data_IF_660518905311
#
_entry.id   IF_660518905311
#
_cell.length_a   1.000
_cell.length_b   1.000
_cell.length_c   1.000
_cell.angle_alpha   90.00
_cell.angle_beta   90.00
_cell.angle_gamma   90.00
#
_symmetry.space_group_name_H-M   'P 1'
#
loop_
_entity.id
_entity.type
_entity.pdbx_description
1 polymer ?
#
# COMPACT_ATOMS: atom_id res chain seq x y z
N UNK A 1 22.39 -37.62 -10.34
CA UNK A 1 21.22 -38.02 -10.07
C UNK A 1 19.92 -38.01 -10.59
N UNK A 2 19.12 -37.67 -11.36
CA UNK A 2 17.99 -37.14 -12.09
C UNK A 2 17.13 -35.65 -11.92
N UNK A 3 17.55 -35.10 -13.22
CA UNK A 3 16.63 -33.92 -13.43
C UNK A 3 15.09 -34.26 -13.81
N UNK A 4 14.88 -33.98 -12.91
CA UNK A 4 12.69 -34.08 -12.75
C UNK A 4 12.63 -32.71 -13.87
N UNK A 5 12.39 -32.99 -15.45
CA UNK A 5 12.23 -31.86 -16.24
C UNK A 5 10.25 -32.21 -16.00
N UNK A 6 9.87 -30.83 -15.54
CA UNK A 6 8.01 -30.73 -15.59
C UNK A 6 7.79 -31.01 -16.71
N UNK A 7 6.81 -32.13 -17.07
CA UNK A 7 5.97 -32.42 -18.51
C UNK A 7 4.94 -31.12 -18.91
N UNK A 8 5.32 -30.54 -19.68
CA UNK A 8 4.58 -29.65 -20.55
C UNK A 8 2.65 -29.93 -20.45
N UNK A 9 2.41 -28.75 -19.55
CA UNK A 9 0.84 -28.75 -19.74
C UNK A 9 0.64 -27.77 -20.64
N UNK A 10 0.42 -28.64 -22.25
CA UNK A 10 -0.30 -27.81 -22.83
C UNK A 10 -1.70 -27.37 -22.47
N UNK A 11 -2.10 -25.80 -22.39
CA UNK A 11 -3.12 -25.15 -22.49
C UNK A 11 -3.58 -25.57 -23.58
N UNK A 12 -4.83 -26.02 -23.15
CA UNK A 12 -6.36 -25.89 -24.53
C UNK A 12 -6.88 -24.94 -24.69
N UNK A 13 -5.74 -23.58 -24.92
CA UNK A 13 -6.79 -22.39 -25.08
C UNK A 13 -7.71 -22.78 -26.49
N UNK A 14 -8.37 -22.30 -25.95
CA UNK A 14 -9.96 -22.17 -27.11
C UNK A 14 -10.15 -21.40 -28.34
N UNK A 15 -9.07 -20.57 -28.34
CA UNK A 15 -8.24 -19.71 -29.25
C UNK A 15 -7.84 -20.43 -30.43
N UNK A 16 -7.63 -21.52 -30.48
CA UNK A 16 -7.14 -22.44 -31.31
C UNK A 16 -6.84 -22.35 -32.83
N UNK A 17 -7.63 -21.25 -33.56
CA UNK A 17 -7.75 -21.13 -34.93
C UNK A 17 -7.10 -20.31 -35.90
N UNK A 18 -6.08 -19.23 -34.72
CA UNK A 18 -5.87 -17.99 -34.94
C UNK A 18 -4.18 -17.93 -34.91
N UNK A 19 -3.02 -17.64 -35.37
CA UNK A 19 -1.54 -17.28 -35.22
C UNK A 19 -1.69 -16.06 -34.03
N UNK A 20 -1.23 -16.40 -33.13
CA UNK A 20 -1.13 -15.39 -31.91
C UNK A 20 -0.43 -14.51 -32.11
N UNK A 21 0.81 -14.30 -33.27
CA UNK A 21 1.48 -13.20 -33.80
C UNK A 21 1.20 -12.51 -35.04
N UNK A 22 0.18 -12.41 -35.93
CA UNK A 22 -0.67 -12.11 -36.82
C UNK A 22 -1.87 -12.02 -36.72
N UNK A 23 -2.83 -12.52 -36.08
CA UNK A 23 -4.23 -12.87 -35.88
C UNK A 23 -4.86 -13.37 -37.09
N UNK A 24 -3.77 -13.63 -37.56
CA UNK A 24 -4.67 -14.11 -39.44
C UNK A 24 -4.85 -15.86 -38.38
N UNK A 25 -6.76 -16.39 -39.29
CA UNK A 25 -6.50 -17.71 -39.03
C UNK A 25 -5.63 -19.04 -39.93
N UNK A 26 -5.37 -20.14 -39.01
CA UNK A 26 -4.83 -21.42 -39.65
C UNK A 26 -5.52 -21.65 -40.57
N UNK A 27 -5.23 -22.46 -41.71
CA UNK A 27 -5.73 -22.85 -43.02
C UNK A 27 -4.64 -24.06 -43.75
N UNK A 28 -5.26 -24.70 -44.40
CA UNK A 28 -4.45 -26.07 -45.69
C UNK A 28 -2.94 -25.46 -45.75
N UNK A 29 -3.10 -24.21 -45.94
CA UNK A 29 -1.67 -23.54 -46.96
C UNK A 29 -1.41 -22.55 -45.44
N UNK A 30 -1.36 -22.74 -44.36
CA UNK A 30 -1.13 -22.28 -43.34
C UNK A 30 -1.08 -22.61 -42.34
N UNK A 31 -0.24 -23.57 -42.16
CA UNK A 31 -0.22 -24.43 -40.59
C UNK A 31 0.12 -23.72 -39.82
N UNK A 32 -0.11 -24.44 -38.51
CA UNK A 32 -0.14 -23.98 -37.00
C UNK A 32 1.62 -24.85 -36.88
N UNK A 33 2.33 -24.05 -35.65
CA UNK A 33 3.40 -24.16 -35.24
C UNK A 33 3.16 -23.78 -33.79
N UNK A 34 3.67 -24.62 -32.92
CA UNK A 34 3.99 -24.23 -31.43
C UNK A 34 5.68 -23.57 -31.23
N UNK A 35 5.26 -22.53 -30.65
CA UNK A 35 6.66 -21.82 -29.83
C UNK A 35 6.78 -22.34 -28.14
N UNK A 36 8.06 -23.25 -28.30
CA UNK A 36 8.75 -23.64 -27.64
C UNK A 36 9.62 -23.12 -26.10
N UNK A 37 9.37 -21.83 -26.64
CA UNK A 37 9.27 -20.78 -25.71
C UNK A 37 8.53 -20.15 -24.60
N UNK A 38 7.39 -19.89 -25.68
CA UNK A 38 5.96 -19.45 -24.84
C UNK A 38 4.75 -20.54 -24.98
N UNK A 39 5.03 -21.13 -25.45
CA UNK A 39 3.68 -22.38 -25.28
C UNK A 39 2.19 -22.02 -26.72
N UNK A 40 2.55 -20.39 -27.17
CA UNK A 40 1.43 -20.21 -28.05
C UNK A 40 1.82 -21.02 -29.84
N UNK A 41 0.31 -21.13 -30.16
CA UNK A 41 0.43 -21.25 -31.54
C UNK A 41 0.61 -19.82 -32.73
N UNK A 42 1.30 -19.99 -33.70
CA UNK A 42 2.20 -19.23 -34.88
C UNK A 42 1.79 -20.01 -35.74
N UNK A 43 1.63 -19.17 -37.04
CA UNK A 43 1.98 -19.49 -38.38
C UNK A 43 3.36 -19.48 -38.78
N UNK A 44 4.31 -19.81 -39.74
CA UNK A 44 5.36 -20.50 -40.24
C UNK A 44 6.20 -18.95 -39.85
N UNK A 45 5.56 -17.91 -40.89
CA UNK A 45 6.20 -16.47 -40.75
C UNK A 45 6.24 -15.86 -39.53
N UNK A 46 5.62 -16.48 -38.82
CA UNK A 46 5.54 -15.95 -37.16
C UNK A 46 6.54 -16.70 -36.15
N UNK A 47 7.72 -17.66 -36.87
CA UNK A 47 8.05 -18.64 -35.95
C UNK A 47 9.13 -19.26 -36.97
N UNK A 48 9.75 -18.04 -37.20
CA UNK A 48 10.59 -18.65 -38.64
C UNK A 48 11.97 -19.12 -37.88
N UNK A 49 12.32 -18.70 -36.64
CA UNK A 49 13.75 -18.84 -35.74
C UNK A 49 13.71 -20.24 -35.39
N UNK A 50 14.71 -21.03 -34.95
CA UNK A 50 14.69 -21.57 -33.86
C UNK A 50 16.16 -21.65 -32.62
N UNK A 51 15.99 -21.70 -31.49
CA UNK A 51 16.82 -21.43 -30.49
C UNK A 51 16.51 -22.32 -29.61
N UNK A 52 17.49 -22.76 -28.63
CA UNK A 52 17.76 -23.95 -27.40
C UNK A 52 17.00 -23.00 -26.48
N UNK A 53 16.19 -23.47 -25.78
CA UNK A 53 15.18 -23.08 -24.62
C UNK A 53 15.30 -24.01 -23.09
N UNK A 54 17.06 -24.42 -22.84
CA UNK A 54 17.47 -24.92 -21.24
C UNK A 54 16.71 -25.13 -20.24
N UNK A 55 15.67 -24.15 -19.97
CA UNK A 55 14.92 -23.96 -18.92
C UNK A 55 13.92 -24.23 -19.36
N UNK A 56 13.20 -25.13 -20.60
CA UNK A 56 12.24 -26.08 -20.77
C UNK A 56 13.00 -27.50 -21.04
N UNK A 57 13.77 -27.71 -20.79
CA UNK A 57 14.25 -29.08 -21.12
C UNK A 57 14.85 -28.87 -22.64
N UNK A 58 14.68 -27.64 -23.84
CA UNK A 58 15.61 -28.08 -24.96
C UNK A 58 16.61 -27.76 -24.91
N UNK A 59 17.76 -28.45 -24.72
CA UNK A 59 19.05 -28.13 -25.16
C UNK A 59 19.21 -28.11 -26.23
N UNK A 60 18.63 -28.55 -27.47
CA UNK A 60 19.04 -28.29 -28.86
C UNK A 60 18.03 -27.04 -29.33
N UNK A 61 18.34 -26.77 -30.60
CA UNK A 61 17.76 -25.86 -31.41
C UNK A 61 16.23 -25.91 -31.70
N UNK A 62 15.18 -25.48 -31.28
CA UNK A 62 13.77 -25.56 -31.02
C UNK A 62 12.90 -24.46 -31.73
N UNK A 63 11.74 -24.87 -32.39
CA UNK A 63 11.22 -23.24 -33.02
C UNK A 63 10.82 -22.28 -31.90
N UNK A 64 10.83 -21.45 -32.05
CA UNK A 64 10.42 -20.45 -31.02
C UNK A 64 9.93 -19.13 -32.01
N UNK A 65 8.65 -18.18 -31.37
CA UNK A 65 7.94 -17.39 -32.62
C UNK A 65 9.56 -16.54 -32.28
N UNK A 66 8.98 -15.10 -33.52
CA UNK A 66 10.08 -14.31 -33.51
C UNK A 66 10.12 -12.98 -32.44
N UNK A 67 8.81 -12.81 -31.87
CA UNK A 67 8.85 -12.30 -30.27
C UNK A 67 9.79 -12.81 -29.36
N UNK A 68 9.88 -13.97 -29.06
CA UNK A 68 10.33 -14.51 -28.20
C UNK A 68 11.96 -14.31 -28.74
N UNK A 69 12.44 -14.55 -29.84
CA UNK A 69 13.99 -14.31 -30.14
C UNK A 69 14.25 -12.88 -29.85
N UNK A 70 13.39 -11.90 -30.51
CA UNK A 70 13.88 -10.51 -30.10
C UNK A 70 14.03 -10.64 -28.54
N UNK A 71 12.93 -10.81 -27.81
CA UNK A 71 12.90 -10.49 -26.38
C UNK A 71 14.49 -11.77 -26.07
N UNK A 72 15.33 -12.67 -26.25
CA UNK A 72 16.23 -13.25 -26.20
C UNK A 72 17.49 -12.43 -26.81
N UNK A 73 17.52 -11.93 -28.05
CA UNK A 73 18.70 -11.19 -28.22
C UNK A 73 19.04 -9.86 -28.07
N UNK A 74 17.54 -9.17 -27.17
CA UNK A 74 17.33 -8.01 -26.57
C UNK A 74 18.05 -8.04 -25.40
N UNK A 75 18.08 -9.32 -24.43
CA UNK A 75 18.30 -9.39 -23.12
C UNK A 75 19.44 -9.83 -23.35
N UNK A 76 20.50 -10.84 -24.42
CA UNK A 76 21.82 -10.67 -24.36
C UNK A 76 22.93 -9.57 -25.22
N UNK A 77 22.24 -8.62 -25.70
CA UNK A 77 22.54 -7.77 -26.06
C UNK A 77 22.83 -6.02 -24.80
N UNK A 78 21.94 -6.17 -23.88
CA UNK A 78 21.37 -6.00 -22.89
C UNK A 78 23.10 -6.43 -21.70
N UNK A 79 23.07 -7.78 -22.03
CA UNK A 79 23.77 -8.18 -21.12
C UNK A 79 25.76 -7.62 -21.66
N UNK A 80 25.76 -7.94 -23.12
CA UNK A 80 27.02 -7.26 -23.74
C UNK A 80 27.25 -5.67 -23.39
N UNK A 81 25.93 -5.10 -23.17
CA UNK A 81 26.08 -3.78 -23.06
C UNK A 81 26.41 -3.50 -21.73
N UNK A 82 26.35 -4.30 -21.19
CA UNK A 82 26.83 -3.85 -19.30
C UNK A 82 27.98 -4.87 -19.06
N UNK A 83 28.29 -5.88 -19.74
CA UNK A 83 29.65 -6.24 -19.59
C UNK A 83 30.71 -5.08 -20.70
N UNK A 84 30.50 -4.50 -21.66
CA UNK A 84 31.00 -3.81 -22.37
C UNK A 84 31.23 -2.30 -21.56
N UNK A 85 30.39 -1.76 -20.98
CA UNK A 85 30.52 -0.98 -19.85
C UNK A 85 31.45 -0.87 -18.89
N UNK A 86 31.75 -1.63 -18.18
CA UNK A 86 32.61 -2.37 -17.03
C UNK A 86 31.44 -2.15 -15.90
N UNK A 87 32.01 -2.48 -14.75
CA UNK A 87 31.29 -2.00 -13.26
C UNK A 87 32.41 -0.57 -13.23
N UNK A 88 32.19 -0.06 -14.22
CA UNK A 88 31.97 1.73 -13.70
C UNK A 88 30.78 2.19 -12.98
N UNK A 89 31.18 1.94 -11.68
CA UNK A 89 30.49 2.39 -10.33
C UNK A 89 28.98 3.14 -10.82
N UNK A 90 28.27 1.97 -10.22
CA UNK A 90 26.78 2.72 -10.58
C UNK A 90 26.79 3.12 -9.17
N UNK A 91 26.79 4.06 -8.82
CA UNK A 91 26.78 4.65 -7.58
C UNK A 91 25.93 4.69 -6.85
N UNK A 92 25.39 3.77 -5.78
CA UNK A 92 24.05 3.62 -4.90
C UNK A 92 23.54 4.72 -4.39
N UNK A 93 24.22 6.07 -4.11
CA UNK A 93 23.79 7.23 -3.69
C UNK A 93 23.05 8.24 -4.79
N UNK A 94 23.34 8.13 -6.01
CA UNK A 94 23.05 8.56 -7.33
C UNK A 94 21.25 7.98 -8.23
N UNK A 95 20.62 7.17 -7.44
CA UNK A 95 19.72 6.15 -7.45
C UNK A 95 18.22 6.74 -7.18
N UNK A 96 18.11 7.90 -7.81
CA UNK A 96 16.37 8.21 -8.61
C UNK A 96 16.65 9.38 -8.80
N UNK A 97 16.81 9.82 -10.32
CA UNK A 97 16.82 10.74 -10.90
C UNK A 97 15.12 11.40 -10.88
N UNK A 98 14.60 10.75 -10.70
CA UNK A 98 13.42 11.46 -10.16
C UNK A 98 13.30 12.28 -8.59
N UNK A 99 14.07 11.95 -7.76
CA UNK A 99 14.44 12.57 -6.08
C UNK A 99 15.44 13.06 -6.13
N UNK A 100 16.64 13.73 -6.90
CA UNK A 100 17.92 13.85 -6.34
C UNK A 100 17.71 15.42 -6.56
N UNK A 101 16.58 16.35 -6.61
CA UNK A 101 16.64 17.91 -6.65
C UNK A 101 17.03 18.21 -5.15
N UNK A 102 18.14 18.94 -5.27
CA UNK A 102 19.02 20.07 -4.19
C UNK A 102 17.63 20.89 -3.24
N UNK A 103 16.66 21.47 -3.99
CA UNK A 103 15.69 21.99 -3.19
C UNK A 103 14.83 21.26 -2.40
N UNK A 104 14.41 20.10 -2.93
CA UNK A 104 14.16 19.11 -1.97
C UNK A 104 14.50 18.88 -1.06
N UNK A 105 15.70 18.62 -0.94
CA UNK A 105 16.92 18.10 0.51
C UNK A 105 16.58 19.41 1.78
N UNK A 106 17.21 20.65 1.01
CA UNK A 106 16.83 21.68 1.98
C UNK A 106 15.01 21.52 2.47
N UNK A 107 13.92 21.39 1.94
CA UNK A 107 12.99 21.44 2.13
C UNK A 107 12.59 20.12 3.43
N UNK A 108 13.38 18.71 3.35
CA UNK A 108 13.32 17.42 4.05
C UNK A 108 13.74 18.32 5.12
N UNK A 109 14.77 19.20 5.40
CA UNK A 109 15.21 19.62 6.73
C UNK A 109 14.26 19.96 7.64
N UNK A 110 13.30 21.16 6.88
CA UNK A 110 12.67 22.42 7.26
C UNK A 110 10.93 21.15 7.83
N UNK A 111 11.29 20.44 7.12
CA UNK A 111 10.15 19.63 7.53
C UNK A 111 10.53 18.69 9.19
N UNK A 112 11.78 18.23 8.89
CA UNK A 112 12.32 17.60 10.13
C UNK A 112 12.23 18.33 11.43
N UNK A 113 12.53 19.37 11.11
CA UNK A 113 12.57 20.64 12.40
C UNK A 113 10.96 20.92 12.68
N UNK A 114 10.22 20.89 11.62
CA UNK A 114 8.69 21.03 12.13
C UNK A 114 7.83 19.68 12.54
N UNK A 115 8.36 18.61 12.54
CA UNK A 115 8.43 17.26 13.34
C UNK A 115 8.96 17.53 14.36
N UNK A 116 9.90 17.06 14.86
CA UNK A 116 10.45 17.76 15.99
C UNK A 116 9.42 18.14 16.69
N UNK A 117 9.75 19.36 16.24
CA UNK A 117 8.79 20.93 17.02
C UNK A 117 7.12 19.88 17.62
N UNK A 118 6.94 19.83 16.56
CA UNK A 118 5.47 18.63 17.04
C UNK A 118 5.11 17.17 18.09
N UNK A 119 6.38 16.84 17.66
CA UNK A 119 6.43 15.67 18.83
C UNK A 119 6.82 16.02 20.27
N UNK A 120 7.82 17.51 20.27
CA UNK A 120 7.86 17.90 21.82
C UNK A 120 6.60 18.33 22.19
N UNK A 121 5.75 18.96 21.38
CA UNK A 121 4.94 19.67 21.84
C UNK A 121 3.75 18.04 21.95
N UNK A 122 3.23 17.20 21.54
CA UNK A 122 2.59 15.82 22.04
C UNK A 122 3.76 15.74 23.23
N UNK A 123 4.58 15.10 23.56
CA UNK A 123 5.25 14.87 24.79
C UNK A 123 5.01 15.40 25.80
N UNK A 124 4.97 16.59 26.03
CA UNK A 124 4.79 17.67 26.70
C UNK A 124 3.21 17.87 27.43
N UNK A 125 2.75 17.73 26.34
CA UNK A 125 1.52 18.47 26.55
C UNK A 125 -0.01 17.62 26.07
N UNK A 126 0.07 16.41 25.40
CA UNK A 126 -1.06 16.11 25.01
C UNK A 126 -0.93 14.21 25.83
N UNK A 127 0.43 14.26 25.49
CA UNK A 127 0.63 12.43 26.09
C UNK A 127 0.23 12.29 27.64
N UNK A 128 0.82 13.06 28.36
CA UNK A 128 0.43 13.03 30.08
C UNK A 128 -0.98 13.49 30.20
N UNK A 129 -1.75 13.80 29.03
CA UNK A 129 -3.41 13.77 29.26
C UNK A 129 -4.06 12.41 28.80
N UNK A 130 -3.16 11.51 27.67
CA UNK A 130 -3.84 10.62 27.34
C UNK A 130 -3.46 9.30 28.22
N UNK A 131 -2.36 9.66 29.15
CA UNK A 131 -2.13 8.42 30.10
C UNK A 131 -2.86 8.61 31.00
N UNK A 132 -3.10 9.79 31.64
CA UNK A 132 -3.62 9.72 32.57
C UNK A 132 -5.57 9.24 33.01
N UNK A 133 -5.90 9.83 31.67
CA UNK A 133 -7.41 9.14 31.31
C UNK A 133 -7.37 8.06 30.44
N UNK A 134 -6.37 6.83 30.40
CA UNK A 134 -6.57 6.02 29.55
C UNK A 134 -7.05 5.91 28.47
N UNK A 135 -6.91 6.80 27.46
CA UNK A 135 -7.01 7.25 25.92
C UNK A 135 -6.72 6.23 24.51
N UNK A 136 -5.58 5.50 25.53
CA UNK A 136 -5.60 4.33 24.27
C UNK A 136 -6.33 3.01 24.48
N UNK A 137 -6.92 2.64 25.52
CA UNK A 137 -7.95 2.20 25.84
C UNK A 137 -9.01 1.88 24.78
N UNK A 138 -9.49 3.29 24.39
CA UNK A 138 -10.93 3.44 24.00
C UNK A 138 -10.52 3.74 22.35
N UNK A 139 -9.42 4.28 22.07
CA UNK A 139 -9.50 4.48 20.83
C UNK A 139 -8.22 3.29 19.73
N UNK A 140 -7.92 2.66 20.42
CA UNK A 140 -6.78 1.76 20.34
C UNK A 140 -5.71 2.70 19.21
N UNK A 141 -5.49 3.90 19.45
CA UNK A 141 -4.52 4.56 19.09
C UNK A 141 -3.07 5.01 19.71
N UNK A 142 -1.86 3.91 20.14
CA UNK A 142 -0.81 4.94 20.63
C UNK A 142 -0.25 5.36 19.76
N UNK A 143 -0.08 6.42 19.72
CA UNK A 143 0.91 7.20 18.86
C UNK A 143 2.36 7.17 19.41
N UNK A 144 3.50 5.83 18.53
CA UNK A 144 4.32 5.91 18.51
C UNK A 144 5.80 6.74 18.48
N UNK A 145 6.52 7.10 19.25
CA UNK A 145 7.59 7.98 18.72
C UNK A 145 7.77 7.95 16.93
N UNK A 146 8.08 6.27 16.74
CA UNK A 146 8.09 6.17 15.35
C UNK A 146 7.06 6.58 14.16
N UNK A 147 6.19 7.09 14.67
CA UNK A 147 4.81 7.46 14.04
C UNK A 147 5.31 9.12 13.46
N UNK A 148 5.97 9.85 14.39
CA UNK A 148 6.46 11.41 14.27
C UNK A 148 7.67 11.35 13.34
N UNK A 149 8.23 10.76 13.30
CA UNK A 149 9.93 10.23 12.63
C UNK A 149 9.42 9.40 11.41
N UNK A 150 8.31 8.53 11.02
CA UNK A 150 8.30 7.70 10.09
C UNK A 150 8.10 9.03 8.59
N UNK A 151 8.80 8.99 7.70
CA UNK A 151 7.99 9.28 6.38
C UNK A 151 7.15 9.39 5.41
N UNK A 152 6.29 9.79 4.75
CA UNK A 152 5.11 9.56 4.03
C UNK A 152 5.28 8.42 3.74
N UNK A 153 3.78 7.72 3.89
CA UNK A 153 3.78 6.15 3.17
C UNK A 153 2.58 5.51 2.05
N UNK A 154 3.62 5.23 1.05
CA UNK A 154 2.77 4.83 -0.47
C UNK A 154 2.49 3.45 -0.44
N UNK A 155 1.28 3.20 0.05
CA UNK A 155 0.62 1.58 0.25
C UNK A 155 0.00 1.28 -1.43
N UNK A 156 0.69 0.23 -2.14
CA UNK A 156 0.40 -0.44 -3.08
C UNK A 156 -0.67 -1.52 -2.54
N UNK A 157 -2.17 -1.19 -3.71
CA UNK A 157 -2.99 -2.18 -3.49
C UNK A 157 -3.37 -2.84 -4.83
N UNK A 158 -3.67 -4.23 -5.02
CA UNK A 158 -4.14 -4.88 -6.45
C UNK A 158 -3.82 -6.46 -6.32
N UNK A 159 -4.54 -7.04 -7.85
CA UNK A 159 -4.95 -8.23 -7.57
C UNK A 159 -2.95 -8.75 -7.74
N UNK A 160 -3.05 -10.00 -7.94
CA UNK A 160 -2.24 -10.69 -8.28
C UNK A 160 -1.14 -10.53 -9.83
N UNK A 161 -0.48 -10.53 -10.09
CA UNK A 161 0.25 -10.14 -10.85
C UNK A 161 0.45 -8.98 -11.57
N UNK A 162 -0.70 -7.86 -11.14
CA UNK A 162 -1.10 -6.79 -11.81
C UNK A 162 0.75 -5.52 -12.07
N UNK A 163 1.47 -5.91 -11.19
CA UNK A 163 2.67 -5.27 -11.10
C UNK A 163 3.34 -4.43 -9.92
N UNK A 164 2.99 -4.90 -8.46
CA UNK A 164 2.94 -3.94 -7.57
C UNK A 164 4.71 -3.88 -7.09
N UNK A 165 5.23 -4.77 -7.17
CA UNK A 165 6.28 -5.35 -6.83
C UNK A 165 7.50 -4.99 -7.62
N UNK A 166 6.95 -5.17 -8.83
CA UNK A 166 7.99 -3.74 -10.37
C UNK A 166 7.72 -3.16 -10.17
N UNK A 167 6.38 -1.77 -9.62
CA UNK A 167 6.16 -0.63 -9.53
C UNK A 167 7.28 -0.24 -8.49
N UNK A 168 7.32 -0.41 -7.42
CA UNK A 168 8.64 0.20 -6.81
C UNK A 168 9.56 -0.10 -6.84
N UNK A 169 10.17 -1.37 -7.51
CA UNK A 169 11.75 -1.56 -8.50
C UNK A 169 12.18 -0.42 -9.25
N UNK A 170 10.54 -0.05 -9.93
CA UNK A 170 11.43 0.62 -11.49
C UNK A 170 11.27 1.92 -10.73
N UNK A 171 10.49 2.30 -9.48
CA UNK A 171 10.99 4.05 -8.71
C UNK A 171 12.14 4.26 -7.67
N UNK A 172 12.27 2.68 -7.52
CA UNK A 172 13.88 2.88 -6.72
C UNK A 172 15.02 2.81 -7.79
N UNK A 173 14.66 2.12 -9.35
CA UNK A 173 15.72 1.65 -10.43
C UNK A 173 16.95 0.92 -9.82
N UNK A 174 16.75 -0.18 -8.71
CA UNK A 174 17.53 -0.81 -8.36
C UNK A 174 16.07 -2.22 -7.33
N UNK A 175 17.11 -3.06 -7.54
CA UNK A 175 16.74 -4.46 -6.76
C UNK A 175 16.37 -3.97 -4.85
N UNK A 176 15.24 -5.19 -4.33
CA UNK A 176 15.41 -4.32 -3.20
C UNK A 176 15.51 -5.90 -2.27
N UNK A 177 16.32 -6.20 -1.01
CA UNK A 177 15.63 -7.26 -0.41
C UNK A 177 14.73 -7.41 0.01
N UNK A 178 14.39 -9.35 -0.34
CA UNK A 178 13.13 -9.52 -0.14
C UNK A 178 12.05 -10.03 -1.15
N UNK A 179 12.56 -9.16 -2.36
CA UNK A 179 11.29 -9.12 -3.45
C UNK A 179 10.98 -10.34 -4.03
N UNK A 180 10.32 -10.79 -4.33
CA UNK A 180 10.15 -11.96 -5.44
C UNK A 180 9.38 -11.53 -6.61
N UNK A 181 9.82 -11.63 -7.50
CA UNK A 181 9.01 -10.99 -9.04
C UNK A 181 9.24 -12.42 -9.81
N UNK A 182 7.81 -13.00 -9.60
CA UNK A 182 7.31 -14.28 -10.79
C UNK A 182 5.98 -14.17 -11.57
N UNK A 183 5.57 -14.85 -12.13
CA UNK A 183 4.23 -15.23 -12.62
C UNK A 183 3.49 -16.18 -12.11
N UNK A 184 3.99 -16.90 -10.89
CA UNK A 184 3.34 -17.63 -9.97
C UNK A 184 2.92 -16.72 -8.47
N UNK A 185 2.53 -17.06 -7.83
CA UNK A 185 2.02 -16.34 -6.23
C UNK A 185 2.97 -16.31 -5.44
N UNK A 186 4.00 -15.20 -5.71
CA UNK A 186 5.15 -15.14 -5.16
C UNK A 186 4.96 -14.46 -3.75
N UNK A 187 4.14 -13.66 -3.75
CA UNK A 187 4.56 -12.40 -2.68
C UNK A 187 3.08 -12.76 -2.11
N UNK A 188 3.54 -13.49 -1.06
CA UNK A 188 2.80 -13.89 0.35
C UNK A 188 2.76 -12.99 1.53
N UNK A 189 3.61 -12.13 1.38
CA UNK A 189 3.23 -10.95 2.57
C UNK A 189 3.63 -9.62 2.20
N UNK A 190 3.06 -8.73 3.18
CA UNK A 190 3.25 -7.47 3.72
C UNK A 190 4.80 -7.39 3.36
N UNK A 191 5.41 -6.37 2.48
CA UNK A 191 7.11 -5.73 2.74
C UNK A 191 6.94 -3.88 2.42
N UNK A 192 7.47 -3.80 3.80
CA UNK A 192 7.48 -2.10 3.75
C UNK A 192 8.99 -1.94 3.73
N UNK A 193 8.92 -1.09 2.36
CA UNK A 193 10.06 -0.80 1.70
C UNK A 193 10.74 0.16 2.37
N UNK A 194 11.92 0.82 3.07
CA UNK A 194 12.22 1.55 3.80
C UNK A 194 13.85 1.94 3.42
N UNK A 195 14.06 2.86 3.90
CA UNK A 195 15.41 3.67 4.02
C UNK A 195 16.23 2.41 4.90
N UNK A 196 17.43 1.96 4.69
CA UNK A 196 18.39 1.65 5.52
C UNK A 196 19.59 1.93 5.24
N UNK A 197 20.86 1.59 6.38
CA UNK A 197 22.39 1.76 6.15
C UNK A 197 23.08 0.59 5.57
N UNK A 198 21.96 -0.34 4.86
CA UNK A 198 22.69 -1.43 4.53
C UNK A 198 21.43 -2.12 3.76
N UNK A 199 21.39 -2.75 3.08
CA UNK A 199 20.82 -3.64 2.76
C UNK A 199 20.58 -5.41 3.40
N UNK A 200 18.87 -5.04 3.37
CA UNK A 200 19.17 -6.11 4.25
C UNK A 200 17.27 -6.46 4.76
N UNK A 201 16.65 -7.83 5.23
CA UNK A 201 15.23 -7.86 5.79
C UNK A 201 15.50 -8.46 7.08
N UNK A 202 14.25 -7.26 7.86
CA UNK A 202 13.85 -7.62 9.02
C UNK A 202 12.68 -8.30 9.11
N UNK A 203 12.32 -8.90 10.09
CA UNK A 203 11.57 -9.82 10.26
C UNK A 203 10.28 -8.82 11.35
N UNK A 204 8.85 -9.27 10.83
CA UNK A 204 7.93 -8.57 11.62
C UNK A 204 7.40 -8.64 12.67
N UNK A 205 8.01 -9.70 13.19
CA UNK A 205 7.67 -9.52 14.52
C UNK A 205 9.25 -9.05 15.49
N UNK A 206 10.37 -8.59 15.16
CA UNK A 206 11.08 -7.47 15.14
C UNK A 206 11.26 -6.30 14.95
N UNK A 207 10.37 -5.94 13.42
CA UNK A 207 9.72 -4.57 13.60
C UNK A 207 8.90 -3.94 14.34
N UNK A 208 7.91 -4.86 14.82
CA UNK A 208 6.84 -4.76 15.78
C UNK A 208 7.33 -4.00 16.86
N UNK A 209 8.70 -4.57 17.41
CA UNK A 209 8.96 -4.42 19.15
C UNK A 209 10.11 -3.18 18.79
N UNK A 210 10.32 -2.59 17.21
CA UNK A 210 11.53 -1.47 17.65
C UNK A 210 10.30 -0.21 17.77
N UNK A 211 10.49 0.30 18.87
CA UNK A 211 10.57 1.81 18.78
C UNK A 211 9.91 2.33 17.95
N UNK A 212 11.45 2.87 17.13
CA UNK A 212 11.71 3.76 15.74
C UNK A 212 11.29 3.72 14.54
N UNK A 213 10.31 2.22 14.93
CA UNK A 213 9.82 2.06 13.64
C UNK A 213 7.89 2.32 13.78
N UNK A 214 7.20 2.75 12.87
CA UNK A 214 5.70 3.06 12.90
C UNK A 214 4.87 1.51 12.92
N UNK A 215 5.09 0.72 13.39
CA UNK A 215 5.01 -0.82 12.75
C UNK A 215 4.42 -1.43 14.38
N UNK A 216 4.69 -0.69 15.69
CA UNK A 216 4.50 -1.55 16.92
C UNK A 216 3.18 -1.82 17.30
N UNK A 217 2.10 -0.76 16.66
CA UNK A 217 1.07 -1.67 16.67
C UNK A 217 0.26 -2.45 15.91
N UNK A 218 1.54 -3.10 14.72
CA UNK A 218 1.12 -4.59 14.11
C UNK A 218 0.54 -5.59 15.10
N UNK A 219 1.25 -5.73 16.10
CA UNK A 219 1.35 -6.42 16.95
C UNK A 219 -0.40 -6.81 17.34
N UNK A 220 -0.96 -6.11 17.47
CA UNK A 220 -2.45 -6.59 17.50
C UNK A 220 -2.84 -7.65 16.72
N UNK A 221 -2.23 -7.82 15.38
CA UNK A 221 -2.83 -8.35 14.60
C UNK A 221 -2.34 -9.94 14.80
N UNK A 222 -1.35 -10.25 15.58
CA UNK A 222 -1.03 -11.42 16.48
C UNK A 222 0.04 -11.86 15.62
N UNK A 223 0.86 -13.12 15.75
CA UNK A 223 2.03 -13.85 15.27
C UNK A 223 1.68 -14.08 13.92
N UNK A 224 0.67 -14.84 13.93
CA UNK A 224 0.24 -15.16 12.59
C UNK A 224 -0.27 -13.97 11.30
N UNK A 225 0.33 -13.15 11.61
CA UNK A 225 0.41 -12.15 10.05
C UNK A 225 1.75 -11.33 10.77
N UNK A 226 2.44 -11.30 12.08
CA UNK A 226 3.77 -10.56 11.78
C UNK A 226 4.60 -11.44 11.59
N UNK A 227 4.55 -12.97 11.08
CA UNK A 227 5.31 -14.40 10.78
C UNK A 227 5.25 -13.89 8.59
N UNK A 228 4.10 -13.00 8.30
CA UNK A 228 3.76 -12.85 7.06
C UNK A 228 3.74 -11.19 6.77
N UNK A 229 5.04 -10.33 7.41
CA UNK A 229 5.15 -9.05 7.30
C UNK A 229 6.26 -9.35 7.42
N UNK A 230 7.77 -8.27 6.82
CA UNK A 230 8.87 -8.17 6.34
C UNK A 230 9.16 -6.61 6.46
N UNK A 231 10.06 -6.40 6.78
CA UNK A 231 10.70 -4.50 6.34
C UNK A 231 11.69 -4.85 5.85
N UNK A 232 11.85 -4.63 4.54
CA UNK A 232 12.43 -4.24 3.42
C UNK A 232 13.76 -2.77 3.76
N UNK A 233 15.37 -2.73 4.12
CA UNK A 233 15.58 -1.51 4.31
C UNK A 233 16.94 -1.95 3.34
N UNK A 234 17.22 -0.58 2.64
CA UNK A 234 18.23 -0.08 1.61
C UNK A 234 18.55 1.29 1.32
N UNK A 235 19.60 1.37 1.17
CA UNK A 235 19.92 3.11 1.16
C UNK A 235 19.82 3.05 -0.33
N UNK A 236 18.61 4.14 -0.61
CA UNK A 236 18.34 4.77 -2.04
C UNK A 236 17.39 6.36 -1.77
N UNK A 237 17.99 6.95 -2.49
CA UNK A 237 17.41 8.74 -2.25
C UNK A 237 15.98 8.79 -2.05
N UNK A 238 15.17 8.07 -3.03
CA UNK A 238 13.90 7.72 -3.37
C UNK A 238 13.22 8.13 -1.15
N UNK A 239 13.69 6.87 -0.70
CA UNK A 239 13.74 6.43 0.51
C UNK A 239 14.08 7.62 1.33
N UNK A 240 14.28 8.51 1.09
CA UNK A 240 15.04 9.83 2.08
C UNK A 240 13.33 10.62 2.04
N UNK A 241 13.08 10.60 0.93
CA UNK A 241 11.26 11.22 0.59
C UNK A 241 10.15 10.12 1.54
N UNK A 242 10.53 9.39 1.34
CA UNK A 242 8.77 8.20 1.46
C UNK A 242 9.27 6.64 1.26
N UNK A 243 8.42 6.29 2.32
CA UNK A 243 8.45 4.64 1.97
C UNK A 243 7.06 4.20 1.60
N UNK A 244 7.65 2.62 0.97
CA UNK A 244 6.57 1.98 0.40
C UNK A 244 6.21 1.11 1.08
N UNK A 245 4.78 0.64 0.91
CA UNK A 245 3.94 -1.15 1.46
C UNK A 245 3.58 -2.07 0.10
N UNK A 246 4.34 -2.66 0.02
CA UNK A 246 3.80 -3.73 -1.20
C UNK A 246 3.09 -4.56 -0.12
N UNK A 247 1.66 -5.09 -0.69
CA UNK A 247 0.65 -5.83 -0.35
C UNK A 247 1.06 -7.20 -1.18
N UNK A 248 0.30 -8.11 -0.28
CA UNK A 248 -0.11 -9.18 -1.15
C UNK A 248 -1.08 -9.28 -2.27
N UNK A 249 -0.88 -10.15 -3.13
CA UNK A 249 -1.82 -10.02 -4.33
C UNK A 249 -2.78 -11.11 -4.24
N UNK A 250 -4.00 -9.50 -4.33
CA UNK A 250 -5.57 -10.12 -3.95
C UNK A 250 -5.79 -11.08 -5.12
N UNK A 251 -6.20 -12.25 -4.44
CA UNK A 251 -6.79 -13.62 -4.74
C UNK A 251 -7.58 -13.56 -5.62
N UNK A 252 -7.89 -13.68 -6.71
CA UNK A 252 -9.30 -14.30 -7.38
C UNK A 252 -9.77 -15.99 -6.94
N UNK A 253 -10.62 -15.69 -5.80
CA UNK A 253 -11.56 -16.54 -5.27
C UNK A 253 -11.77 -16.95 -3.63
N UNK A 254 -12.98 -17.82 -3.18
CA UNK A 254 -13.21 -18.34 -2.02
C UNK A 254 -11.98 -19.16 -1.13
N UNK A 255 -11.62 -20.06 -1.78
CA UNK A 255 -10.55 -20.89 -1.28
C UNK A 255 -9.65 -20.45 -0.63
N UNK A 256 -8.70 -19.58 -1.15
CA UNK A 256 -7.34 -19.08 -0.69
C UNK A 256 -7.58 -18.22 0.53
N UNK A 257 -8.46 -17.47 0.85
CA UNK A 257 -9.02 -16.96 1.69
C UNK A 257 -8.69 -17.14 3.17
N UNK A 258 -8.81 -19.03 3.44
CA UNK A 258 -9.12 -19.52 4.33
C UNK A 258 -7.36 -19.74 5.22
N UNK A 259 -6.78 -19.28 4.08
CA UNK A 259 -4.91 -19.87 4.24
C UNK A 259 -3.95 -18.83 4.83
N UNK A 260 -5.03 -17.86 5.19
CA UNK A 260 -3.30 -16.42 5.47
C UNK A 260 -3.54 -16.35 6.92
N UNK A 261 -4.62 -17.09 7.50
CA UNK A 261 -4.55 -17.00 9.53
C UNK A 261 -4.36 -15.56 9.43
N UNK A 262 -4.80 -14.30 9.15
CA UNK A 262 -5.06 -13.03 9.74
C UNK A 262 -6.39 -12.28 8.74
N UNK A 263 -7.13 -11.31 9.30
CA UNK A 263 -7.83 -10.28 8.40
C UNK A 263 -7.06 -9.62 7.78
N UNK A 264 -6.99 -10.15 6.09
CA UNK A 264 -6.71 -9.12 5.63
C UNK A 264 -7.10 -7.85 5.70
N UNK A 265 -8.46 -7.34 5.18
CA UNK A 265 -8.89 -6.23 5.60
C UNK A 265 -8.98 -5.11 6.07
N UNK A 266 -9.03 -5.80 7.36
CA UNK A 266 -8.28 -4.87 9.06
C UNK A 266 -6.67 -4.73 8.82
N UNK A 267 -5.89 -5.13 8.24
CA UNK A 267 -4.51 -5.17 8.31
C UNK A 267 -4.60 -3.72 7.06
N UNK A 268 -5.12 -4.20 6.06
CA UNK A 268 -5.18 -3.07 4.94
C UNK A 268 -5.61 -1.72 5.33
N UNK A 269 -6.85 -1.68 6.23
CA UNK A 269 -7.61 -0.49 6.49
C UNK A 269 -6.44 0.29 7.40
N UNK A 270 -5.66 -0.42 8.44
CA UNK A 270 -4.63 -0.54 9.36
C UNK A 270 -3.71 0.57 8.55
N UNK A 271 -3.10 0.00 7.59
CA UNK A 271 -2.31 0.97 6.71
C UNK A 271 -2.49 1.98 6.20
N UNK A 272 -4.28 1.82 5.67
CA UNK A 272 -4.61 3.06 4.57
C UNK A 272 -4.91 4.49 5.40
N UNK A 273 -5.34 4.17 6.65
CA UNK A 273 -5.64 5.35 7.87
C UNK A 273 -4.09 6.04 8.11
N UNK A 274 -2.94 5.39 7.95
CA UNK A 274 -1.27 5.73 7.90
C UNK A 274 -1.16 6.20 6.63
N UNK A 275 -1.42 5.62 5.54
CA UNK A 275 -1.12 6.16 4.19
C UNK A 275 -1.36 7.50 3.85
N UNK A 276 -0.24 8.32 3.49
CA UNK A 276 -0.35 9.19 2.96
C UNK A 276 -0.70 9.47 1.20
N UNK A 277 -0.40 8.31 0.63
CA UNK A 277 -0.94 8.25 -0.78
C UNK A 277 -1.51 6.01 -0.90
N UNK A 278 -2.57 5.81 -1.66
CA UNK A 278 -3.07 4.70 -2.07
C UNK A 278 -2.73 4.46 -3.00
N UNK A 279 -1.89 3.41 -3.70
CA UNK A 279 -2.19 3.39 -5.28
C UNK A 279 -2.73 1.97 -5.66
N UNK A 280 -3.98 1.76 -6.06
CA UNK A 280 -4.42 0.95 -6.32
C UNK A 280 -4.32 0.64 -8.25
N UNK A 281 -3.50 -0.91 -8.03
CA UNK A 281 -2.68 -1.38 -9.51
C UNK A 281 -3.89 -2.09 -10.30
N UNK A 282 -4.52 -1.97 -11.55
CA UNK A 282 -5.00 -2.71 -12.26
C UNK A 282 -4.18 -3.07 -13.82
N UNK A 283 -4.36 -4.33 -14.09
CA UNK A 283 -3.50 -4.43 -15.10
C UNK A 283 -4.78 -4.10 -16.31
N UNK A 284 -4.18 -3.62 -17.37
CA UNK A 284 -5.00 -3.16 -18.50
C UNK A 284 -5.22 -4.29 -19.50
N UNK A 285 -4.47 -5.21 -19.67
CA UNK A 285 -5.10 -6.92 -20.42
C UNK A 285 -5.99 -7.53 -19.77
N UNK A 286 -6.03 -7.40 -17.83
CA UNK A 286 -6.88 -8.37 -17.59
C UNK A 286 -7.33 -7.81 -16.24
N UNK A 287 -8.57 -6.83 -17.00
CA UNK A 287 -9.05 -6.15 -16.19
C UNK A 287 -10.21 -7.12 -14.85
N UNK A 288 -10.40 -7.63 -14.38
CA UNK A 288 -11.39 -8.23 -13.47
C UNK A 288 -11.19 -7.63 -12.15
N UNK A 289 -12.39 -7.28 -11.10
CA UNK A 289 -12.83 -6.59 -10.17
C UNK A 289 -13.07 -7.93 -9.15
N UNK A 290 -12.47 -8.57 -8.59
CA UNK A 290 -12.65 -9.60 -7.97
C UNK A 290 -13.13 -9.32 -6.44
N UNK A 291 -14.49 -10.39 -5.92
CA UNK A 291 -15.02 -9.66 -4.76
C UNK A 291 -14.11 -9.15 -3.58
N UNK A 292 -12.77 -9.95 -3.45
CA UNK A 292 -12.00 -9.72 -2.16
C UNK A 292 -11.24 -8.28 -2.31
N UNK A 293 -11.08 -7.81 -3.84
CA UNK A 293 -10.79 -6.12 -4.36
C UNK A 293 -12.12 -5.51 -4.08
N UNK A 294 -13.36 -5.82 -4.56
CA UNK A 294 -14.51 -4.78 -4.02
C UNK A 294 -14.48 -4.97 -2.66
N UNK A 295 -14.27 -5.70 -1.94
CA UNK A 295 -14.14 -5.13 -0.31
C UNK A 295 -13.14 -4.40 0.58
N UNK A 296 -12.26 -5.08 -0.22
CA UNK A 296 -10.70 -4.06 0.08
C UNK A 296 -11.23 -2.65 -0.09
N UNK A 297 -11.79 -2.18 -1.76
CA UNK A 297 -11.97 -1.03 -1.96
C UNK A 297 -13.07 -0.40 -0.81
N UNK A 298 -13.99 -1.27 -0.55
CA UNK A 298 -14.70 -0.62 0.26
C UNK A 298 -14.37 -0.34 1.43
N UNK A 299 -13.66 -1.16 2.07
CA UNK A 299 -12.60 -0.42 3.45
C UNK A 299 -11.57 1.10 2.90
N UNK A 300 -11.02 0.92 1.96
CA UNK A 300 -10.45 2.03 1.27
C UNK A 300 -11.29 3.14 1.24
N UNK A 301 -12.52 3.00 1.06
CA UNK A 301 -13.80 4.44 0.62
C UNK A 301 -13.67 5.41 1.82
N UNK A 302 -13.07 5.54 3.18
CA UNK A 302 -13.01 6.56 4.08
C UNK A 302 -11.92 7.45 3.88
N UNK A 303 -10.81 7.02 2.69
CA UNK A 303 -9.54 7.30 2.58
C UNK A 303 -9.34 7.40 0.79
N UNK A 304 -10.28 8.08 0.39
CA UNK A 304 -11.11 8.04 -1.10
C UNK A 304 -10.07 9.15 -1.72
N UNK A 305 -9.89 10.38 -1.20
CA UNK A 305 -9.16 11.43 -1.57
C UNK A 305 -7.66 10.92 -1.53
N UNK A 306 -7.20 9.84 -0.70
CA UNK A 306 -5.74 9.33 -0.53
C UNK A 306 -5.65 8.16 -2.02
N UNK A 307 -6.40 7.72 -2.94
CA UNK A 307 -6.71 6.98 -3.83
C UNK A 307 -6.17 7.68 -4.95
N UNK A 308 -5.11 6.96 -5.41
CA UNK A 308 -4.94 7.28 -7.33
C UNK A 308 -4.77 5.95 -7.56
N UNK A 309 -5.30 5.67 -8.94
CA UNK A 309 -5.42 4.83 -9.91
C UNK A 309 -4.30 4.40 -10.67
N UNK A 310 -3.35 2.98 -10.78
CA UNK A 310 -2.53 2.61 -12.05
C UNK A 310 -3.09 1.95 -12.78
N UNK A 311 -3.45 2.20 -14.11
CA UNK A 311 -3.77 1.38 -15.25
C UNK A 311 -2.59 0.64 -16.02
N UNK A 312 -2.09 -0.17 -15.22
CA UNK A 312 -0.72 -0.93 -15.82
C UNK A 312 -0.78 -1.93 -16.73
N UNK A 313 0.76 -1.78 -17.63
CA UNK A 313 0.43 -2.66 -18.72
C UNK A 313 -0.38 -2.08 -20.05
N UNK A 314 -0.47 -0.90 -19.92
CA UNK A 314 -1.23 -0.03 -21.02
C UNK A 314 -0.66 -0.59 -21.95
N UNK A 315 0.39 -0.81 -22.70
CA UNK A 315 1.32 -1.39 -23.56
C UNK A 315 0.64 -1.68 -24.67
N UNK A 316 0.59 -3.16 -23.82
CA UNK A 316 -0.47 -4.45 -24.53
C UNK A 316 -1.29 -4.18 -25.47
N UNK A 317 -2.11 -3.10 -25.00
CA UNK A 317 -3.21 -3.23 -25.85
C UNK A 317 -3.28 -1.57 -27.00
N UNK A 318 -4.48 -2.00 -28.10
CA UNK A 318 -4.07 -1.21 -28.42
C UNK A 318 -5.34 0.59 -28.12
N UNK A 319 -5.22 1.15 -28.59
CA UNK A 319 -5.73 2.51 -27.75
C UNK A 319 -7.15 2.55 -28.28
N UNK A 320 -7.72 1.78 -29.08
CA UNK A 320 -9.33 1.35 -29.00
C UNK A 320 -9.71 0.54 -27.61
N UNK A 321 -8.88 -0.33 -27.33
CA UNK A 321 -8.82 -1.11 -26.69
C UNK A 321 -8.93 -0.88 -25.22
N UNK A 322 -7.90 -0.10 -25.49
CA UNK A 322 -7.17 1.04 -23.83
C UNK A 322 -8.47 2.15 -23.64
N UNK A 323 -9.11 2.44 -24.43
CA UNK A 323 -10.71 3.39 -24.12
C UNK A 323 -11.41 2.81 -23.60
N UNK A 324 -11.97 1.25 -24.33
CA UNK A 324 -12.74 0.29 -23.27
C UNK A 324 -12.58 0.16 -22.64
N UNK A 325 -11.35 -0.79 -21.83
CA UNK A 325 -10.64 -0.97 -20.41
C UNK A 325 -10.93 0.13 -19.53
N UNK A 326 -10.54 1.05 -19.79
CA UNK A 326 -10.83 2.69 -19.06
C UNK A 326 -12.30 3.15 -18.84
N UNK A 327 -12.67 2.75 -19.21
CA UNK A 327 -14.82 2.87 -19.43
C UNK A 327 -14.95 2.10 -18.60
N UNK A 328 -14.29 0.45 -18.68
CA UNK A 328 -15.00 -0.80 -17.80
C UNK A 328 -14.91 -0.55 -16.35
N UNK A 329 -13.03 0.20 -15.98
CA UNK A 329 -12.66 0.26 -14.94
C UNK A 329 -12.85 1.17 -13.90
N UNK A 330 -13.57 2.47 -14.88
CA UNK A 330 -14.34 3.62 -14.76
C UNK A 330 -15.91 3.25 -14.05
N UNK A 331 -16.33 2.38 -14.96
CA UNK A 331 -17.63 2.36 -14.71
C UNK A 331 -17.96 1.13 -12.95
N UNK A 332 -16.81 -0.02 -13.31
CA UNK A 332 -16.92 -0.91 -11.85
C UNK A 332 -16.48 0.17 -10.71
N UNK A 333 -15.61 0.73 -10.51
CA UNK A 333 -15.23 2.11 -9.27
C UNK A 333 -16.52 2.90 -8.81
N UNK A 334 -16.88 3.37 -10.06
CA UNK A 334 -17.86 4.18 -9.49
C UNK A 334 -19.11 3.25 -8.78
N UNK A 335 -19.39 1.65 -9.16
CA UNK A 335 -20.10 1.09 -8.66
C UNK A 335 -19.71 1.01 -7.08
N UNK A 336 -18.91 0.71 -6.66
CA UNK A 336 -17.73 0.51 -5.50
C UNK A 336 -17.35 1.98 -4.35
N UNK A 337 -16.80 2.70 -5.31
CA UNK A 337 -16.28 3.81 -4.86
C UNK A 337 -17.88 4.75 -4.87
N UNK A 338 -18.67 4.91 -4.11
CA UNK A 338 -19.49 6.24 -3.88
C UNK A 338 -19.43 7.32 -3.85
N UNK A 339 -18.71 8.27 -4.45
CA UNK A 339 -17.99 9.19 -4.47
C UNK A 339 -18.30 10.21 -5.72
N UNK A 340 -18.71 11.38 -5.29
CA UNK A 340 -18.82 12.06 -6.66
C UNK A 340 -17.69 12.51 -7.13
N UNK A 341 -16.76 12.48 -6.25
CA UNK A 341 -15.29 12.70 -6.79
C UNK A 341 -14.80 11.65 -7.69
N UNK A 342 -14.21 11.92 -8.65
CA UNK A 342 -13.79 10.85 -10.10
C UNK A 342 -12.25 11.07 -9.58
N UNK A 343 -12.01 9.30 -9.65
CA UNK A 343 -10.80 9.22 -8.87
C UNK A 343 -9.71 9.20 -10.05
N UNK A 344 -8.32 9.73 -9.41
CA UNK A 344 -7.46 10.04 -10.81
C UNK A 344 -6.97 8.85 -11.49
N UNK A 345 -6.82 8.64 -12.63
CA UNK A 345 -6.18 7.34 -13.42
C UNK A 345 -5.23 7.55 -14.08
N UNK A 346 -3.47 6.79 -14.05
CA UNK A 346 -2.72 6.84 -14.74
C UNK A 346 -2.83 5.99 -15.29
N UNK A 347 -2.26 5.83 -16.79
CA UNK A 347 -2.36 5.29 -17.73
C UNK A 347 -0.72 4.70 -18.13
N UNK A 348 -0.34 3.48 -17.90
CA UNK A 348 1.19 3.32 -18.55
C UNK A 348 1.88 1.77 -18.06
N UNK A 349 2.99 1.61 -18.14
CA UNK A 349 3.87 0.26 -18.31
C UNK A 349 5.02 0.92 -17.79
N UNK A 350 4.75 0.78 -15.70
CA UNK A 350 6.03 1.20 -15.11
C UNK A 350 6.78 0.02 -14.58
N UNK A 351 7.51 -0.13 -15.50
CA UNK A 351 8.50 -1.22 -15.80
C UNK A 351 9.35 -0.80 -16.66
N UNK A 352 11.42 -1.30 -16.10
CA UNK A 352 12.43 -1.51 -16.99
C UNK A 352 12.35 -1.77 -18.62
N UNK A 353 10.89 -2.13 -18.79
CA UNK A 353 11.17 -2.90 -20.16
C UNK A 353 10.76 -1.81 -21.72
N UNK A 354 11.24 -1.52 -22.69
CA UNK A 354 10.50 -0.97 -23.72
C UNK A 354 9.16 -1.50 -24.06
N UNK A 355 8.62 -0.03 -24.44
CA UNK A 355 7.11 -0.24 -24.87
C UNK A 355 6.74 -1.33 -25.86
N UNK A 356 6.03 -2.32 -25.61
CA UNK A 356 5.80 -2.69 -26.65
C UNK A 356 5.13 -1.99 -28.10
N UNK A 357 5.17 -2.49 -28.99
CA UNK A 357 5.41 -2.10 -30.37
C UNK A 357 3.10 -1.35 -30.57
N UNK A 358 2.50 -2.03 -29.81
CA UNK A 358 1.23 -2.07 -29.87
C UNK A 358 1.26 -0.14 -29.27
N UNK A 359 1.92 -0.24 -27.81
CA UNK A 359 1.95 0.86 -27.22
C UNK A 359 2.62 2.43 -27.64
N UNK A 360 3.33 2.26 -28.32
CA UNK A 360 3.84 3.38 -29.56
C UNK A 360 3.20 3.90 -29.37
N UNK A 361 2.11 3.83 -30.11
CA UNK A 361 1.23 5.31 -30.60
C UNK A 361 1.29 6.26 -29.27
N UNK A 362 0.86 5.69 -28.32
CA UNK A 362 0.37 5.69 -26.68
C UNK A 362 1.96 6.42 -26.17
N UNK A 363 2.79 6.38 -26.74
CA UNK A 363 4.08 7.05 -25.61
C UNK A 363 4.24 8.28 -24.97
N UNK A 364 3.43 9.37 -26.18
CA UNK A 364 2.97 10.97 -25.49
C UNK A 364 2.33 10.75 -24.17
N UNK A 365 1.31 9.97 -24.38
CA UNK A 365 0.66 9.78 -23.42
C UNK A 365 1.17 9.09 -22.28
N UNK A 366 1.62 8.05 -22.25
CA UNK A 366 2.14 7.27 -21.15
C UNK A 366 3.68 8.00 -20.17
N UNK A 367 4.49 8.76 -21.39
CA UNK A 367 5.24 9.41 -20.94
C UNK A 367 4.66 10.89 -19.83
N UNK A 368 3.61 11.15 -20.06
CA UNK A 368 3.03 12.47 -19.33
C UNK A 368 2.05 12.22 -18.42
N UNK A 369 1.75 10.65 -18.32
CA UNK A 369 0.77 9.93 -17.28
C UNK A 369 1.70 9.95 -16.12
N UNK A 370 3.27 9.49 -16.78
CA UNK A 370 4.29 8.76 -15.94
C UNK A 370 4.67 9.90 -15.05
N UNK A 371 4.84 11.13 -15.58
CA UNK A 371 5.27 12.48 -14.96
C UNK A 371 4.04 12.98 -14.37
N UNK A 372 3.02 13.02 -14.05
CA UNK A 372 2.30 13.67 -13.55
C UNK A 372 2.21 12.56 -11.91
N UNK A 373 2.53 10.93 -12.15
CA UNK A 373 2.18 10.73 -10.94
C UNK A 373 3.91 10.34 -10.04
N UNK A 374 4.88 11.02 -11.31
CA UNK A 374 5.68 11.32 -10.00
C UNK A 374 6.11 12.45 -9.69
N UNK A 375 5.40 13.24 -9.95
CA UNK A 375 5.22 15.17 -9.38
C UNK A 375 4.27 14.28 -8.15
N UNK A 376 2.91 13.94 -8.21
CA UNK A 376 2.27 13.85 -6.93
C UNK A 376 3.10 13.27 -5.89
N UNK A 377 3.84 12.00 -6.09
CA UNK A 377 4.56 11.38 -5.24
C UNK A 377 5.67 12.21 -4.80
N UNK A 378 6.27 13.41 -5.45
CA UNK A 378 7.20 14.16 -4.66
C UNK A 378 6.29 15.39 -3.96
N UNK A 379 5.19 15.71 -4.14
CA UNK A 379 4.47 16.22 -3.19
C UNK A 379 4.01 16.02 -2.11
N UNK A 380 4.27 14.83 -1.57
CA UNK A 380 3.94 13.64 -0.53
C UNK A 380 4.67 13.88 1.09
N UNK A 381 5.84 14.30 0.75
CA UNK A 381 6.37 14.96 1.74
C UNK A 381 6.24 15.98 2.54
N UNK A 382 6.17 17.20 1.72
CA UNK A 382 5.44 18.44 2.07
C UNK A 382 3.85 18.34 2.31
N UNK A 383 2.88 17.70 1.55
CA UNK A 383 1.65 17.15 2.26
C UNK A 383 1.63 17.32 3.77
N UNK A 384 2.18 15.86 4.00
CA UNK A 384 2.50 15.13 5.31
C UNK A 384 3.11 15.38 6.36
N UNK A 385 3.74 16.74 5.99
CA UNK A 385 3.95 17.74 7.77
C UNK A 385 2.69 17.90 7.90
N UNK A 386 2.14 18.87 6.86
CA UNK A 386 0.81 20.02 6.89
C UNK A 386 -0.03 19.10 7.50
N UNK A 387 -0.32 17.70 6.96
CA UNK A 387 -1.35 16.66 7.30
C UNK A 387 -1.16 16.20 9.11
N UNK A 388 0.17 16.07 9.21
CA UNK A 388 0.60 15.49 10.81
C UNK A 388 0.25 16.44 11.65
N UNK A 389 0.07 17.99 11.60
CA UNK A 389 -0.21 18.98 11.93
C UNK A 389 -1.71 19.62 12.23
N UNK A 390 -2.32 19.27 11.57
CA UNK A 390 -3.79 19.02 11.34
C UNK A 390 -4.48 17.57 12.25
N UNK A 391 -3.85 16.12 11.99
CA UNK A 391 -3.84 15.29 13.13
C UNK A 391 -3.72 15.43 14.06
N UNK A 392 -2.33 15.65 14.38
CA UNK A 392 -1.98 16.26 15.79
C UNK A 392 -3.09 17.04 16.76
N UNK A 393 -3.65 18.78 15.84
CA UNK A 393 -4.57 19.33 16.33
C UNK A 393 -5.84 18.59 16.85
N UNK A 394 -6.18 17.83 15.68
CA UNK A 394 -7.85 16.86 15.47
C UNK A 394 -7.20 16.07 17.43
N UNK A 395 -6.59 15.18 17.29
CA UNK A 395 -5.86 14.34 18.23
C UNK A 395 -5.68 14.83 19.72
N UNK A 396 -5.39 16.25 19.82
CA UNK A 396 -5.19 17.20 20.97
C UNK A 396 -6.91 17.55 21.31
N UNK A 397 -7.28 17.82 20.30
CA UNK A 397 -9.04 18.39 20.51
C UNK A 397 -9.99 16.95 21.09
N UNK A 398 -9.57 16.06 20.51
CA UNK A 398 -10.43 14.46 20.87
C UNK A 398 -10.09 14.00 22.59
N UNK A 399 -8.67 14.53 23.01
CA UNK A 399 -7.82 14.17 24.51
C UNK A 399 -8.13 14.71 25.22
N UNK A 400 -8.55 15.99 24.92
CA UNK A 400 -9.13 16.94 25.91
C UNK A 400 -10.84 16.77 25.58
N UNK A 401 -11.68 16.49 25.15
CA UNK A 401 -12.95 16.44 25.17
C UNK A 401 -12.90 14.85 26.04
N UNK A 402 -12.10 14.11 25.77
CA UNK A 402 -11.94 12.54 26.43
C UNK A 402 -11.76 12.72 27.86
N UNK A 403 -11.08 13.47 28.33
CA UNK A 403 -10.48 13.61 29.84
C UNK A 403 -11.53 14.39 30.57
N UNK A 404 -12.28 15.93 29.69
CA UNK A 404 -13.37 16.22 30.47
C UNK A 404 -14.64 15.50 30.63
N UNK A 405 -14.78 14.22 29.44
CA UNK A 405 -16.21 13.54 29.75
C UNK A 405 -15.79 12.69 30.35
N UNK A 406 -14.29 11.72 30.95
CA UNK A 406 -14.38 11.22 31.92
C UNK A 406 -14.40 11.37 33.48
N UNK A 407 -13.69 12.78 33.14
CA UNK A 407 -13.82 13.78 34.63
C UNK A 407 -15.44 14.16 34.93
N UNK A 408 -16.19 14.21 34.39
CA UNK A 408 -17.68 14.87 34.27
C UNK A 408 -18.35 13.63 34.89
N UNK A 409 -17.94 12.18 34.27
CA UNK A 409 -18.73 10.63 34.53
C UNK A 409 -17.99 10.35 35.91
N UNK A 410 -16.99 10.26 36.06
CA UNK A 410 -16.13 10.31 37.19
C UNK A 410 -17.11 10.87 38.62
N UNK A 411 -16.93 12.69 38.38
CA UNK A 411 -17.36 13.43 39.35
C UNK A 411 -18.98 13.01 39.85
N UNK A 412 -19.34 12.78 38.46
CA UNK A 412 -21.27 12.21 39.23
C UNK A 412 -21.35 10.65 39.62
N UNK A 413 -20.05 9.94 40.07
CA UNK A 413 -20.25 8.33 40.72
C UNK A 413 -20.46 9.17 42.30
N UNK A 414 -20.96 8.16 42.77
CA UNK A 414 -21.65 7.87 43.87
C UNK A 414 -19.69 7.46 45.06
N UNK A 415 -19.72 7.70 46.26
CA UNK A 415 -18.23 7.55 46.68
C UNK A 415 -18.30 6.15 47.34
N UNK A 416 -19.31 5.84 47.95
CA UNK A 416 -19.40 4.74 48.60
C UNK A 416 -20.56 3.17 48.43
N UNK A 417 -21.81 3.54 47.55
CA UNK A 417 -22.14 2.28 47.44
C UNK A 417 -23.06 2.77 45.84
N UNK A 418 -23.29 1.75 45.39
CA UNK A 418 -24.07 1.91 44.45
C UNK A 418 -23.64 2.44 43.09
N UNK A 419 -22.85 1.89 43.00
CA UNK A 419 -21.66 2.43 41.72
C UNK A 419 -22.29 1.68 40.09
N UNK A 420 -22.15 0.47 40.34
CA UNK A 420 -23.33 -0.39 39.28
C UNK A 420 -24.08 -0.01 38.64
N UNK A 421 -25.29 0.55 39.88
CA UNK A 421 -26.68 1.03 39.24
C UNK A 421 -26.33 2.48 38.37
N UNK A 422 -25.37 3.14 39.27
CA UNK A 422 -25.25 4.51 38.61
C UNK A 422 -24.44 4.61 37.27
N UNK A 423 -23.45 3.72 37.19
CA UNK A 423 -22.71 3.62 35.64
C UNK A 423 -23.83 3.39 35.02
N UNK A 424 -24.65 2.16 34.85
CA UNK A 424 -25.51 1.78 33.97
C UNK A 424 -26.27 3.06 33.68
N UNK A 425 -26.80 3.78 34.68
CA UNK A 425 -27.60 4.90 34.31
C UNK A 425 -27.23 5.84 33.36
N UNK A 426 -25.34 6.13 33.71
CA UNK A 426 -24.80 7.48 33.23
C UNK A 426 -24.20 6.69 31.68
N UNK A 427 -24.48 5.55 31.43
CA UNK A 427 -23.89 4.20 30.18
C UNK A 427 -24.98 5.10 29.73
N UNK A 428 -26.23 4.72 30.19
CA UNK A 428 -27.57 4.46 29.29
C UNK A 428 -28.15 5.71 28.96
N UNK A 429 -27.54 7.12 29.42
CA UNK A 429 -27.28 8.63 29.32
C UNK A 429 -26.98 9.51 28.86
N UNK A 430 -25.93 8.78 28.04
CA UNK A 430 -24.52 9.10 27.40
C UNK A 430 -24.66 10.11 26.38
N UNK A 431 -25.88 10.60 25.45
CA UNK A 431 -26.42 11.15 24.58
C UNK A 431 -26.25 12.88 25.53
N UNK A 432 -27.32 12.33 26.94
CA UNK A 432 -27.48 13.72 27.41
C UNK A 432 -25.91 14.15 28.64
N UNK A 433 -25.32 13.38 28.72
CA UNK A 433 -24.21 14.07 29.30
C UNK A 433 -22.80 14.52 28.62
N UNK A 434 -22.98 13.96 27.04
CA UNK A 434 -22.34 14.72 26.15
C UNK A 434 -22.72 15.92 25.87
N UNK A 435 -24.16 16.06 25.83
CA UNK A 435 -24.62 17.67 25.48
C UNK A 435 -24.46 18.48 27.02
N UNK A 436 -24.39 18.32 28.08
CA UNK A 436 -24.02 18.57 29.48
C UNK A 436 -22.48 18.87 29.41
N UNK A 437 -21.65 18.26 29.02
CA UNK A 437 -19.74 18.53 28.86
C UNK A 437 -19.87 19.59 27.67
N UNK A 438 -20.71 19.59 26.59
CA UNK A 438 -20.20 20.35 25.35
C UNK A 438 -20.80 21.77 26.00
N UNK A 439 -21.95 22.05 26.42
CA UNK A 439 -22.59 23.61 27.29
C UNK A 439 -21.47 23.78 28.31
N UNK A 440 -20.93 22.84 29.40
CA UNK A 440 -20.03 23.14 30.05
C UNK A 440 -18.67 23.94 29.94
N UNK A 441 -18.39 23.37 29.22
CA UNK A 441 -16.98 23.34 28.17
C UNK A 441 -16.81 24.49 26.96
N UNK A 442 -18.37 24.77 26.51
CA UNK A 442 -18.46 25.16 24.95
C UNK A 442 -17.62 24.67 24.20
N UNK A 443 -17.74 23.22 23.66
CA UNK A 443 -17.34 22.39 23.18
C UNK A 443 -18.13 22.09 21.54
N UNK A 444 -17.99 22.46 20.61
CA UNK A 444 -18.46 21.81 19.33
C UNK A 444 -18.50 20.25 19.82
N UNK A 445 -20.12 19.96 19.01
CA UNK A 445 -20.50 19.02 19.07
C UNK A 445 -19.58 17.55 17.95
N UNK A 446 -18.92 18.32 17.23
CA UNK A 446 -18.05 17.43 16.37
C UNK A 446 -16.57 16.91 16.77
N UNK A 447 -16.29 17.21 17.91
CA UNK A 447 -14.96 16.91 18.76
C UNK A 447 -15.27 15.92 19.90
N UNK A 448 -16.71 15.91 19.41
CA UNK A 448 -16.97 14.48 20.42
C UNK A 448 -16.43 13.04 19.92
N UNK A 449 -15.80 12.04 20.68
CA UNK A 449 -15.89 10.68 20.08
C UNK A 449 -17.44 9.95 19.79
N UNK A 450 -17.40 9.42 18.98
CA UNK A 450 -18.51 8.60 18.45
C UNK A 450 -19.36 7.43 19.91
N UNK A 451 -20.29 7.57 20.11
CA UNK A 451 -20.89 7.05 21.72
C UNK A 451 -21.04 5.95 21.84
N UNK A 452 -20.70 4.78 20.39
CA UNK A 452 -20.58 3.23 20.55
C UNK A 452 -19.16 3.11 21.10
N UNK A 453 -18.28 3.90 19.93
CA UNK A 453 -16.82 3.64 20.87
C UNK A 453 -16.13 4.26 21.95
N UNK A 454 -17.07 5.10 22.73
CA UNK A 454 -16.74 5.59 23.45
C UNK A 454 -17.55 4.60 25.01
N UNK A 455 -18.78 4.68 24.52
CA UNK A 455 -19.39 3.45 25.39
C UNK A 455 -18.90 1.96 25.76
N UNK A 456 -18.26 1.42 25.18
CA UNK A 456 -17.39 0.20 25.33
C UNK A 456 -16.38 0.32 26.08
N UNK A 457 -15.71 1.69 25.92
CA UNK A 457 -14.28 1.78 26.71
C UNK A 457 -14.94 2.04 28.67
N UNK A 458 -16.11 2.96 28.07
CA UNK A 458 -16.31 3.41 29.61
C UNK A 458 -16.89 2.33 30.62
N UNK A 459 -17.46 1.61 30.05
CA UNK A 459 -17.87 0.07 31.17
C UNK A 459 -16.75 -0.01 31.76
N UNK A 460 -15.89 0.05 31.33
CA UNK A 460 -14.52 -0.88 32.64
C UNK A 460 -13.87 0.29 32.91
N UNK A 461 -14.01 1.31 33.10
CA UNK A 461 -13.42 2.44 33.89
C UNK A 461 -13.63 3.46 34.59
N UNK A 462 -14.96 3.47 34.73
CA UNK A 462 -15.67 4.07 35.64
C UNK A 462 -15.48 3.75 36.81
N UNK A 463 -15.27 2.68 36.91
CA UNK A 463 -15.68 1.91 38.90
C UNK A 463 -14.71 2.34 39.53
N UNK A 464 -13.41 3.00 39.10
CA UNK A 464 -12.62 3.65 40.20
C UNK A 464 -12.54 5.45 40.51
N UNK A 465 -13.32 6.02 41.73
CA UNK A 465 -13.37 7.11 41.62
C UNK A 465 -13.47 7.13 43.72
N UNK A 466 -12.25 7.20 43.75
CA UNK A 466 -11.76 7.16 45.21
C UNK A 466 -10.69 8.09 45.57
N UNK A 467 -10.10 9.13 44.68
CA UNK A 467 -9.32 10.40 45.36
C UNK A 467 -10.09 11.90 44.76
N UNK A 468 -10.31 13.00 45.18
CA UNK A 468 -10.67 14.20 44.97
C UNK A 468 -9.19 14.95 44.19
N UNK A 469 -7.83 14.12 43.94
CA UNK A 469 -7.06 14.37 43.22
C UNK A 469 -7.02 14.43 41.67
N UNK A 470 -7.78 13.41 41.00
CA UNK A 470 -7.72 13.44 39.42
C UNK A 470 -8.91 13.92 38.97
N UNK A 471 -9.74 14.80 39.58
CA UNK A 471 -10.44 16.14 38.85
C UNK A 471 -10.13 17.25 38.61
N UNK A 472 -8.91 17.60 39.57
CA UNK A 472 -8.52 19.06 39.17
C UNK A 472 -7.29 19.05 38.42
N UNK A 473 -6.63 17.44 37.78
CA UNK A 473 -5.71 17.59 36.87
C UNK A 473 -5.86 18.09 35.52
N UNK A 474 -7.54 17.68 35.19
CA UNK A 474 -7.60 17.96 34.02
C UNK A 474 -7.35 19.23 33.33
N UNK A 475 -7.75 20.72 33.96
CA UNK A 475 -7.47 21.71 34.15
C UNK A 475 -5.93 22.13 33.93
N UNK A 476 -5.98 21.68 35.02
CA UNK A 476 -4.19 22.22 35.58
C UNK A 476 -3.24 21.47 34.35
N UNK A 477 -3.24 20.27 33.90
CA UNK A 477 -2.12 19.56 32.72
C UNK A 477 -2.70 20.42 31.54
N UNK A 478 -3.98 21.11 31.19
CA UNK A 478 -4.31 21.66 30.45
C UNK A 478 -3.88 23.09 30.13
N UNK A 479 -3.52 23.82 31.37
CA UNK A 479 -2.98 24.91 31.04
C UNK A 479 -1.44 25.19 31.14
#
# INVERSE_FOLDING_TARGET
MGDFGVPVVWVEDSDGDFCAGCSSPFSFTRGRHMCRMCGSGFCGKCSSSKRPVPWRGYAEPVRVCDMCVQAADRTKRLQRVRAALGNDSIDPEKHSHYFTDMTEVKRREQNANIMEALKRIYNAKIRPLEQAFKFAEFYNSDLSEGDFDARPMVLLVGQYSVGKTSFIRYLLERDFPGQRIGPEPTTDRFVAVMQGKSDRSVPGNAAAVDPRRPFSSLGRFGTAFLNRFEVSELKCPILDALYFVDTPGILSGEKQRLDRGYNFEEVVQWFAERADRIIVLFDAHKLDISDELKRTLQVLKSHEDKIRIILNKADLIDSQQLMRVYGALMWSLGKVVKSPEVIRVFLGSFWDQPLALTGKTNEKLFAAEKEDLISDLRGLPHNAALRRVNELVKRARLAKVHALLISHLRSSMPYLWGHEKKQKKLVGRLDQEYRKVSKLHDLAPGDFPSMDKFRAGVSCHIRTAGSKRCIETAEDILS
#
